data_IF_671137194236
#
_entry.id   IF_671137194236
#
_cell.length_a   1.000
_cell.length_b   1.000
_cell.length_c   1.000
_cell.angle_alpha   90.00
_cell.angle_beta   90.00
_cell.angle_gamma   90.00
#
_symmetry.space_group_name_H-M   'P 1'
#
loop_
_entity.id
_entity.type
_entity.pdbx_description
1 polymer ?
#
# COMPACT_ATOMS: atom_id res chain seq x y z
N UNK A 1 4.68 -8.95 -6.36
CA UNK A 1 4.99 -8.13 -5.85
C UNK A 1 6.10 -7.89 -5.32
N UNK A 2 6.60 -8.16 -4.21
CA UNK A 2 7.30 -8.12 -3.22
C UNK A 2 8.63 -8.04 -4.03
N UNK A 3 8.62 -8.74 -5.56
CA UNK A 3 10.32 -9.02 -6.01
C UNK A 3 10.25 -7.77 -6.61
N UNK A 4 9.05 -6.87 -7.26
CA UNK A 4 8.98 -4.95 -7.69
C UNK A 4 9.36 -4.61 -6.65
N UNK A 5 8.89 -4.58 -5.67
CA UNK A 5 9.48 -3.71 -4.14
C UNK A 5 10.85 -4.22 -3.94
N UNK A 6 11.20 -5.12 -4.28
CA UNK A 6 12.78 -5.52 -3.28
C UNK A 6 12.06 -5.69 -1.55
N UNK A 7 11.73 -5.74 -1.50
CA UNK A 7 11.34 -6.17 0.17
C UNK A 7 9.93 -7.33 0.02
N UNK A 8 9.51 -7.95 1.48
CA UNK A 8 8.82 -8.36 1.80
C UNK A 8 7.32 -7.24 1.76
N UNK A 9 6.41 -7.48 1.73
CA UNK A 9 5.12 -6.86 2.46
C UNK A 9 5.12 -6.52 3.51
N UNK A 10 4.88 -5.10 3.86
CA UNK A 10 4.70 -4.57 5.01
C UNK A 10 3.22 -5.04 5.72
N UNK A 11 2.93 -5.10 6.90
CA UNK A 11 1.76 -4.95 7.85
C UNK A 11 0.60 -4.33 7.33
N UNK A 12 -0.46 -4.38 6.97
CA UNK A 12 -1.35 -3.84 6.19
C UNK A 12 -1.13 -3.30 4.94
N UNK A 13 -0.34 -4.12 4.04
CA UNK A 13 -0.25 -4.03 2.73
C UNK A 13 -0.71 -4.99 2.14
N UNK A 14 -1.00 -5.35 0.76
CA UNK A 14 -2.02 -6.10 -0.20
C UNK A 14 -1.57 -6.27 -1.50
N UNK A 15 -1.16 -6.99 -2.18
CA UNK A 15 -1.58 -7.14 -3.65
C UNK A 15 -3.10 -6.98 -4.41
N UNK A 16 -3.68 -5.74 -5.09
CA UNK A 16 -4.28 -5.77 -5.78
C UNK A 16 -4.03 -5.96 -7.54
N UNK A 17 -5.22 -6.86 -8.00
CA UNK A 17 -5.38 -7.36 -9.54
C UNK A 17 -6.23 -6.18 -10.20
N UNK A 18 -5.77 -5.06 -10.80
CA UNK A 18 -6.22 -4.32 -11.92
C UNK A 18 -7.26 -4.37 -12.81
N UNK A 19 -7.01 -5.58 -13.46
CA UNK A 19 -8.32 -6.42 -14.20
C UNK A 19 -9.30 -7.14 -13.12
N UNK A 20 -9.12 -7.54 -12.43
CA UNK A 20 -10.26 -8.35 -11.54
C UNK A 20 -9.08 -9.43 -11.66
N UNK A 21 -8.89 -10.20 -12.70
CA UNK A 21 -8.66 -11.76 -12.71
C UNK A 21 -7.52 -12.15 -11.90
N UNK A 22 -7.85 -12.70 -10.75
CA UNK A 22 -6.36 -13.44 -9.89
C UNK A 22 -5.54 -14.47 -10.42
N UNK A 23 -6.24 -14.98 -11.89
CA UNK A 23 -4.58 -15.52 -12.58
C UNK A 23 -3.80 -15.00 -13.37
N UNK A 24 -4.33 -13.69 -13.48
CA UNK A 24 -3.12 -12.66 -14.29
C UNK A 24 -2.23 -11.99 -13.44
N UNK A 25 -1.33 -12.78 -13.12
CA UNK A 25 -0.07 -12.18 -11.68
C UNK A 25 1.20 -11.74 -12.67
N UNK A 26 1.00 -11.06 -14.13
CA UNK A 26 1.69 -10.12 -14.60
C UNK A 26 2.27 -9.03 -13.79
N UNK A 27 3.70 -8.40 -13.50
CA UNK A 27 3.88 -6.93 -12.70
C UNK A 27 2.92 -5.92 -13.48
N UNK A 28 2.58 -6.00 -14.28
CA UNK A 28 1.67 -4.94 -14.88
C UNK A 28 0.63 -4.50 -14.36
N UNK A 29 0.10 -5.86 -13.98
CA UNK A 29 -1.45 -6.02 -13.76
C UNK A 29 -1.46 -6.27 -11.86
N UNK A 30 -0.78 -6.21 -11.34
CA UNK A 30 -0.56 -5.67 -10.09
C UNK A 30 -0.17 -4.62 -9.16
N UNK A 31 -1.18 -4.29 -8.25
CA UNK A 31 -0.51 -2.92 -7.73
C UNK A 31 -0.44 -3.16 -5.77
N UNK A 32 0.30 -2.31 -5.26
CA UNK A 32 0.28 -2.19 -4.09
C UNK A 32 -1.05 -1.56 -3.24
N UNK A 33 -1.60 -2.04 -1.99
CA UNK A 33 -2.42 -1.29 -1.93
C UNK A 33 -2.70 -1.60 -0.53
N UNK A 34 -2.97 -0.35 0.44
CA UNK A 34 -2.71 -0.35 1.56
C UNK A 34 -3.97 -0.50 2.44
N UNK A 35 -4.24 -1.54 3.20
CA UNK A 35 -5.73 -2.24 3.72
C UNK A 35 -6.20 -1.32 5.19
N UNK A 36 -5.59 -0.81 5.61
CA UNK A 36 -5.71 0.32 6.87
C UNK A 36 -5.78 1.80 6.52
N UNK A 37 -6.86 1.99 7.10
CA UNK A 37 -6.86 3.57 7.22
C UNK A 37 -7.78 3.78 8.61
N UNK A 38 -7.39 4.26 9.70
CA UNK A 38 -7.99 4.91 10.22
C UNK A 38 -9.54 5.36 10.85
N UNK A 39 -10.87 4.58 11.17
CA UNK A 39 -11.75 5.53 11.18
C UNK A 39 -12.09 6.38 12.54
N UNK A 40 -13.17 6.82 12.51
CA UNK A 40 -13.40 7.71 13.43
C UNK A 40 -12.35 8.65 14.49
N UNK A 41 -11.36 8.84 14.10
CA UNK A 41 -9.96 9.33 14.82
C UNK A 41 -10.24 10.81 15.14
N UNK A 42 -9.47 11.21 16.19
CA UNK A 42 -9.18 13.05 16.13
C UNK A 42 -8.19 13.02 14.93
N UNK A 43 -8.61 14.75 14.68
CA UNK A 43 -7.74 15.20 13.42
C UNK A 43 -6.10 14.93 13.44
N UNK A 44 -5.81 15.14 15.21
CA UNK A 44 -4.17 14.88 15.10
C UNK A 44 -3.77 13.79 14.52
N UNK A 45 -4.42 12.77 15.29
CA UNK A 45 -4.05 11.61 14.85
C UNK A 45 -4.12 11.49 13.53
N UNK A 46 -5.22 11.18 12.92
CA UNK A 46 -5.11 11.32 11.37
C UNK A 46 -4.00 11.75 10.52
N UNK A 47 -3.79 12.81 10.76
CA UNK A 47 -2.64 13.90 10.38
C UNK A 47 -1.44 13.03 10.39
N UNK A 48 -0.96 12.29 11.92
CA UNK A 48 -0.11 11.58 12.56
C UNK A 48 0.44 10.61 11.52
N UNK A 49 -1.15 10.01 11.37
CA UNK A 49 -1.40 8.48 10.51
C UNK A 49 -0.24 8.82 9.10
N UNK A 50 -1.13 10.16 8.39
CA UNK A 50 -0.65 10.19 6.86
C UNK A 50 0.61 10.90 6.68
N UNK A 51 1.36 11.35 7.92
CA UNK A 51 2.98 11.75 7.77
C UNK A 51 3.49 10.86 7.48
N UNK A 52 3.30 9.67 8.69
CA UNK A 52 3.62 8.06 8.64
C UNK A 52 3.51 7.53 7.41
N UNK A 53 2.69 7.48 6.74
CA UNK A 53 2.08 7.04 5.41
C UNK A 53 3.57 7.71 4.52
N UNK A 54 2.88 9.02 4.12
CA UNK A 54 3.78 9.82 3.36
C UNK A 54 5.64 9.70 3.54
N UNK A 55 5.79 9.61 4.98
CA UNK A 55 7.55 9.24 5.07
C UNK A 55 7.79 7.67 4.73
N UNK A 56 7.07 7.01 4.66
CA UNK A 56 7.31 5.29 4.26
C UNK A 56 7.40 5.35 2.24
N UNK A 57 6.64 6.22 2.07
CA UNK A 57 6.21 5.93 0.36
C UNK A 57 6.71 6.94 -0.78
N UNK A 58 6.71 8.20 -0.06
CA UNK A 58 7.65 9.30 -0.56
C UNK A 58 9.54 9.29 -1.16
N UNK A 59 9.74 8.56 -0.10
CA UNK A 59 11.22 8.05 -0.84
C UNK A 59 11.22 7.76 -2.44
N UNK A 60 11.16 8.70 -2.90
CA UNK A 60 11.59 9.06 -4.54
C UNK A 60 11.51 8.05 -5.48
N UNK A 61 10.69 7.80 -6.48
CA UNK A 61 11.54 8.04 -7.74
C UNK A 61 12.33 8.05 -8.33
#
# INVERSE_FOLDING_TARGET
MEQKLGRPLLVGENVHHINGDRMDNSPENLELWLTRQPHGQRVEDILAWAHAVIARYESKS
#
